data_IF_098314407962
#
_entry.id   IF_098314407962
#
_cell.length_a   1.000
_cell.length_b   1.000
_cell.length_c   1.000
_cell.angle_alpha   90.00
_cell.angle_beta   90.00
_cell.angle_gamma   90.00
#
_symmetry.space_group_name_H-M   'P 1'
#
loop_
_entity.id
_entity.type
_entity.pdbx_description
1 polymer ?
#
# COMPACT_ATOMS: atom_id res chain seq x y z
N UNK A 1 -18.47 -18.64 -9.83
CA UNK A 1 -18.16 -17.82 -9.76
C UNK A 1 -16.92 -17.41 -8.55
N UNK A 2 -16.30 -18.06 -7.49
CA UNK A 2 -15.42 -17.82 -6.68
C UNK A 2 -14.16 -18.27 -7.96
N UNK A 3 -13.85 -19.20 -8.38
CA UNK A 3 -12.29 -19.94 -9.47
C UNK A 3 -12.52 -19.07 -10.68
N UNK A 4 -13.25 -18.56 -11.10
CA UNK A 4 -13.33 -17.42 -12.53
C UNK A 4 -12.26 -16.02 -11.64
N UNK A 5 -12.79 -15.87 -10.74
CA UNK A 5 -12.13 -14.40 -9.53
C UNK A 5 -10.83 -15.03 -9.51
N UNK A 6 -10.29 -16.15 -8.56
CA UNK A 6 -8.96 -16.85 -8.29
C UNK A 6 -8.03 -16.44 -9.56
N UNK A 7 -8.51 -17.22 -10.34
CA UNK A 7 -7.71 -17.72 -11.29
C UNK A 7 -7.28 -16.07 -12.37
N UNK A 8 -8.22 -15.25 -11.86
CA UNK A 8 -7.70 -13.87 -12.43
C UNK A 8 -6.63 -13.23 -11.40
N UNK A 9 -7.09 -13.56 -10.19
CA UNK A 9 -6.25 -12.72 -9.33
C UNK A 9 -4.78 -13.27 -9.42
N UNK A 10 -4.80 -14.80 -9.21
CA UNK A 10 -3.07 -15.33 -9.96
C UNK A 10 -2.95 -15.18 -10.73
N UNK A 11 -2.84 -15.09 -12.04
CA UNK A 11 -2.41 -14.28 -13.66
C UNK A 11 -2.66 -13.29 -13.54
N UNK A 12 -3.04 -12.02 -12.44
CA UNK A 12 -2.73 -10.67 -12.40
C UNK A 12 -2.76 -10.41 -11.22
N UNK A 13 -1.19 -10.98 -10.28
CA UNK A 13 -1.24 -11.08 -8.89
C UNK A 13 -0.83 -9.26 -8.56
N UNK A 14 -0.21 -8.41 -9.69
CA UNK A 14 0.47 -7.43 -9.61
C UNK A 14 -0.69 -6.12 -9.55
N UNK A 15 -1.96 -7.05 -10.28
CA UNK A 15 -2.80 -5.65 -10.35
C UNK A 15 -4.08 -6.09 -9.09
N UNK A 16 -3.95 -7.13 -8.72
CA UNK A 16 -5.20 -7.45 -7.58
C UNK A 16 -4.17 -6.34 -6.00
N UNK A 17 -2.81 -6.62 -6.16
CA UNK A 17 -1.81 -6.18 -5.09
C UNK A 17 -1.83 -4.86 -5.60
N UNK A 18 -1.83 -4.18 -6.66
CA UNK A 18 -1.76 -2.55 -6.65
C UNK A 18 -3.37 -2.08 -6.15
N UNK A 19 -4.63 -2.81 -6.63
CA UNK A 19 -6.11 -2.64 -6.46
C UNK A 19 -6.14 -2.99 -4.65
N UNK A 20 -5.64 -3.75 -3.80
CA UNK A 20 -5.02 -3.83 -2.42
C UNK A 20 -4.72 -2.43 -2.23
N UNK A 21 -3.93 -1.66 -2.65
CA UNK A 21 -2.30 -0.26 -1.71
C UNK A 21 -3.87 0.50 -2.38
N UNK A 22 -4.07 0.58 -3.45
CA UNK A 22 -5.17 1.55 -3.77
C UNK A 22 -5.98 2.33 -3.44
N UNK A 23 -6.83 1.81 -2.25
CA UNK A 23 -7.77 2.14 -1.12
C UNK A 23 -6.49 3.32 0.06
N UNK A 24 -5.36 2.60 0.44
CA UNK A 24 -4.36 3.31 1.14
C UNK A 24 -4.36 4.68 0.32
N UNK A 25 -4.16 5.01 -0.75
CA UNK A 25 -3.93 6.41 -1.63
C UNK A 25 -4.70 7.63 -0.97
N UNK A 26 -6.37 6.71 -0.84
CA UNK A 26 -7.24 7.44 -0.73
C UNK A 26 -6.98 7.50 0.56
N UNK A 27 -7.42 6.66 1.59
CA UNK A 27 -7.18 7.21 3.08
C UNK A 27 -5.74 7.73 3.41
N UNK A 28 -4.82 7.96 2.79
CA UNK A 28 -3.73 8.87 2.73
C UNK A 28 -4.05 10.56 2.20
N UNK A 29 -4.89 10.41 1.53
CA UNK A 29 -5.57 11.98 0.92
C UNK A 29 -6.41 12.69 2.46
N UNK A 30 -7.22 11.59 2.30
CA UNK A 30 -8.67 11.98 3.26
C UNK A 30 -7.36 12.28 5.29
N UNK A 31 -6.73 11.97 5.44
CA UNK A 31 -5.62 12.30 6.59
C UNK A 31 -5.08 13.42 6.11
N UNK A 32 -4.72 13.25 5.51
CA UNK A 32 -3.83 14.74 5.11
C UNK A 32 -5.10 16.10 5.05
N UNK A 33 -6.19 15.88 4.05
CA UNK A 33 -6.69 16.58 4.37
C UNK A 33 -7.59 17.00 5.76
N UNK A 34 -7.46 16.16 6.59
CA UNK A 34 -8.31 16.05 7.70
C UNK A 34 -7.09 17.35 8.66
N UNK A 35 -5.53 16.55 8.72
CA UNK A 35 -4.70 17.33 9.19
C UNK A 35 -4.12 18.74 8.81
N UNK A 36 -4.14 19.35 7.65
CA UNK A 36 -3.75 20.40 6.85
C UNK A 36 -5.42 21.33 7.46
N UNK A 37 -6.53 20.97 6.99
CA UNK A 37 -7.62 22.06 6.93
C UNK A 37 -9.02 21.52 8.14
N UNK A 38 -8.76 21.02 8.89
CA UNK A 38 -10.02 20.74 10.13
C UNK A 38 -9.59 21.89 10.83
N UNK A 39 -10.35 23.05 10.91
CA UNK A 39 -9.96 24.17 11.81
C UNK A 39 -9.20 24.93 11.23
N UNK A 40 -8.71 24.93 10.43
CA UNK A 40 -7.72 25.89 10.00
C UNK A 40 -8.05 26.55 8.31
N UNK A 41 -7.51 27.70 8.65
CA UNK A 41 -7.87 29.21 7.29
C UNK A 41 -6.68 28.11 5.95
N UNK A 42 -6.98 27.71 4.50
CA UNK A 42 -6.75 27.42 3.66
C UNK A 42 -5.39 28.37 3.40
N UNK A 43 -4.90 28.99 3.98
CA UNK A 43 -3.49 30.05 3.94
C UNK A 43 -2.18 29.55 2.90
N UNK A 44 -1.98 28.04 3.11
CA UNK A 44 -0.94 27.82 2.15
C UNK A 44 -1.21 26.31 1.16
N UNK A 45 -2.25 27.26 -0.14
CA UNK A 45 -1.97 25.87 -0.96
C UNK A 45 -1.19 25.06 -1.41
N UNK A 46 0.11 24.69 -0.52
CA UNK A 46 0.75 23.65 -1.22
C UNK A 46 0.52 22.29 0.07
N UNK A 47 -0.10 22.90 0.57
CA UNK A 47 -0.88 21.50 1.72
C UNK A 47 -1.68 20.87 0.84
N UNK A 48 -2.38 21.26 0.00
CA UNK A 48 -2.93 20.43 -0.97
C UNK A 48 -2.58 19.50 -2.15
N UNK A 49 -1.02 19.48 -2.16
CA UNK A 49 -0.39 18.16 -2.62
C UNK A 49 -0.65 17.00 -1.87
N UNK A 50 -0.71 16.44 -0.95
CA UNK A 50 -0.36 15.63 -0.53
C UNK A 50 -1.96 14.44 -1.29
N UNK A 51 -3.08 15.67 -0.98
CA UNK A 51 -4.43 14.91 -1.09
C UNK A 51 -4.73 14.95 -2.37
N UNK A 52 -4.41 16.14 -3.05
CA UNK A 52 -4.11 15.65 -4.71
C UNK A 52 -3.91 14.63 -5.24
N UNK A 53 -2.37 14.57 -4.82
CA UNK A 53 -1.73 12.85 -5.16
C UNK A 53 -2.68 12.25 -4.45
N UNK A 54 -2.65 11.19 -3.36
CA UNK A 54 -3.80 10.60 -3.23
C UNK A 54 -4.95 10.48 -3.99
N UNK A 55 -5.71 11.63 -3.95
CA UNK A 55 -6.80 11.46 -5.17
C UNK A 55 -6.65 10.64 -6.28
N UNK A 56 -5.65 11.15 -6.98
CA UNK A 56 -5.37 10.79 -8.36
C UNK A 56 -4.65 9.77 -8.77
N UNK A 57 -4.04 9.46 -7.87
CA UNK A 57 -2.81 8.13 -7.43
C UNK A 57 -4.13 6.89 -7.27
N UNK A 58 -5.10 6.89 -6.56
CA UNK A 58 -6.15 6.42 -6.08
C UNK A 58 -6.80 5.79 -7.52
N UNK A 59 -7.03 7.11 -8.43
CA UNK A 59 -8.10 6.95 -9.80
C UNK A 59 -7.45 6.26 -10.90
N UNK A 60 -5.70 6.87 -10.71
CA UNK A 60 -4.99 6.27 -11.63
C UNK A 60 -4.48 4.25 -11.91
N UNK A 61 -4.33 4.38 -10.62
CA UNK A 61 -4.39 2.80 -10.33
C UNK A 61 -5.95 1.72 -10.43
N UNK A 62 -7.04 2.76 -9.94
CA UNK A 62 -7.80 1.77 -9.83
C UNK A 62 -8.09 1.89 -11.90
N UNK A 63 -7.81 2.69 -12.73
CA UNK A 63 -8.38 3.03 -13.96
C UNK A 63 -7.44 2.26 -15.06
N UNK A 64 -6.02 1.70 -14.52
CA UNK A 64 -5.06 1.17 -15.25
C UNK A 64 -5.20 -0.82 -14.77
N UNK A 65 -5.61 -0.84 -14.19
CA UNK A 65 -6.00 -2.69 -14.17
C UNK A 65 -7.24 -2.29 -14.84
N UNK A 66 -8.03 -2.02 -15.07
CA UNK A 66 -8.80 -2.51 -16.30
C UNK A 66 -8.26 -2.30 -17.91
N UNK A 67 -7.18 -1.66 -18.60
CA UNK A 67 -7.02 -2.21 -19.97
C UNK A 67 -6.32 -3.44 -19.04
N UNK A 68 -5.47 -4.27 -20.67
CA UNK A 68 -4.83 -5.81 -20.85
C UNK A 68 -3.32 -4.95 -21.01
N UNK A 69 -3.07 -3.76 -21.17
CA UNK A 69 -1.44 -3.78 -21.22
C UNK A 69 -0.87 -3.82 -19.95
N UNK A 70 0.22 -4.52 -19.84
CA UNK A 70 0.95 -4.85 -18.90
C UNK A 70 2.00 -3.61 -18.62
N UNK A 71 2.68 -2.98 -19.94
CA UNK A 71 3.08 -1.75 -20.10
C UNK A 71 2.78 -0.56 -19.49
N UNK A 72 1.20 -0.48 -20.20
CA UNK A 72 0.50 0.89 -18.99
C UNK A 72 0.40 0.66 -17.69
N UNK A 73 0.42 -0.57 -17.06
CA UNK A 73 0.31 -0.75 -15.62
C UNK A 73 1.73 -0.35 -15.13
N UNK A 74 2.87 -0.76 -15.68
CA UNK A 74 3.83 -0.45 -15.29
C UNK A 74 4.46 0.56 -14.81
N UNK A 75 4.00 1.29 -15.71
CA UNK A 75 4.52 3.06 -16.09
C UNK A 75 3.64 3.90 -14.92
N UNK A 76 2.63 2.91 -15.05
CA UNK A 76 1.53 4.19 -14.26
C UNK A 76 1.89 4.07 -12.77
N UNK A 77 2.05 2.75 -12.24
CA UNK A 77 2.53 2.15 -10.90
C UNK A 77 3.75 2.55 -10.81
N UNK A 78 4.84 2.61 -11.83
CA UNK A 78 6.24 3.33 -11.39
C UNK A 78 5.97 4.72 -11.05
N UNK A 79 5.10 5.76 -11.66
CA UNK A 79 4.87 7.51 -11.58
C UNK A 79 4.16 7.29 -10.55
N UNK A 80 3.07 6.99 -9.76
CA UNK A 80 2.41 7.37 -9.42
C UNK A 80 3.06 6.46 -7.75
N UNK A 81 4.10 5.55 -8.01
CA UNK A 81 4.98 5.07 -6.89
C UNK A 81 6.30 5.82 -6.49
N UNK A 82 6.90 6.61 -7.43
CA UNK A 82 7.76 7.83 -7.52
C UNK A 82 7.59 9.03 -6.70
N UNK A 83 6.10 9.77 -7.46
CA UNK A 83 5.32 10.80 -6.97
C UNK A 83 4.85 10.54 -5.76
N UNK A 84 4.99 9.22 -5.00
CA UNK A 84 4.64 8.86 -3.52
C UNK A 84 5.16 9.53 -2.74
N UNK A 85 6.77 8.67 -3.10
CA UNK A 85 8.25 8.67 -2.67
C UNK A 85 8.75 10.20 -2.28
N UNK A 86 8.45 11.32 -3.81
CA UNK A 86 9.15 12.15 -3.34
C UNK A 86 7.85 13.15 -2.47
N UNK A 87 6.67 12.98 -2.68
CA UNK A 87 5.58 13.90 -1.62
C UNK A 87 6.16 13.51 -0.23
N UNK A 88 6.18 12.18 0.17
CA UNK A 88 6.72 11.79 1.29
C UNK A 88 7.68 12.45 2.13
N UNK A 89 9.06 12.19 0.91
CA UNK A 89 10.30 12.85 1.23
C UNK A 89 10.16 14.17 1.51
N UNK A 90 9.21 14.68 0.44
CA UNK A 90 9.56 16.40 1.05
C UNK A 90 8.72 17.06 1.81
N UNK A 91 7.64 16.41 2.05
CA UNK A 91 6.50 15.92 3.39
C UNK A 91 7.25 16.15 4.40
N UNK A 92 8.09 15.12 4.71
CA UNK A 92 8.90 14.84 6.01
C UNK A 92 10.19 16.18 6.67
N UNK A 93 10.74 16.50 5.25
CA UNK A 93 11.57 17.68 5.00
C UNK A 93 11.01 18.48 5.75
N UNK A 94 9.97 18.97 5.00
CA UNK A 94 9.24 20.38 5.64
C UNK A 94 8.52 20.11 7.12
N UNK A 95 8.07 18.86 7.30
CA UNK A 95 7.71 18.52 8.65
C UNK A 95 8.93 18.57 9.80
N UNK A 96 10.10 18.09 9.85
CA UNK A 96 11.08 18.16 10.42
C UNK A 96 11.62 19.61 10.45
N UNK A 97 11.66 20.40 9.51
CA UNK A 97 11.80 21.81 9.81
C UNK A 97 11.35 22.37 10.71
N UNK A 98 9.51 22.52 10.68
CA UNK A 98 9.13 23.16 11.34
C UNK A 98 9.12 22.21 12.83
N UNK A 99 9.09 21.50 13.23
CA UNK A 99 9.29 20.60 14.58
C UNK A 99 10.60 21.02 14.89
N UNK A 100 11.86 21.57 14.17
CA UNK A 100 12.93 21.80 14.53
C UNK A 100 12.73 23.40 14.73
N UNK A 101 12.05 24.18 14.10
CA UNK A 101 11.87 25.19 14.93
C UNK A 101 10.75 25.58 15.85
N UNK A 102 9.51 24.61 16.13
CA UNK A 102 9.09 24.62 17.27
C UNK A 102 10.11 24.58 18.64
N UNK A 103 10.83 23.82 18.38
CA UNK A 103 11.78 23.51 19.68
C UNK A 103 12.86 24.30 19.78
N UNK A 104 13.36 25.31 19.19
CA UNK A 104 13.85 26.47 19.17
C UNK A 104 15.19 26.52 19.89
N UNK A 105 15.87 25.29 19.25
CA UNK A 105 17.09 25.14 20.46
C UNK A 105 16.59 24.72 22.01
N UNK A 106 15.72 24.51 22.40
CA UNK A 106 15.52 24.00 23.59
C UNK A 106 14.73 22.39 23.83
N UNK A 107 15.55 21.13 24.14
CA UNK A 107 15.40 20.04 23.73
C UNK A 107 15.18 19.56 25.16
N UNK A 108 14.99 20.45 26.09
CA UNK A 108 14.43 19.76 27.31
C UNK A 108 13.00 18.42 26.75
N UNK A 109 12.50 17.87 28.38
CA UNK A 109 11.55 16.90 27.96
C UNK A 109 10.63 17.43 27.81
N UNK A 110 10.17 18.87 28.35
CA UNK A 110 8.87 19.34 28.11
C UNK A 110 8.69 20.35 26.94
N UNK A 111 9.40 20.78 26.43
CA UNK A 111 9.18 20.98 25.14
C UNK A 111 9.55 19.98 24.01
N UNK A 112 10.00 19.08 24.04
CA UNK A 112 9.99 17.95 23.07
C UNK A 112 8.81 17.17 22.94
N UNK A 113 7.69 17.40 24.51
CA UNK A 113 6.53 17.04 24.47
C UNK A 113 5.59 18.04 23.78
N UNK A 114 5.43 19.13 24.28
CA UNK A 114 5.13 20.52 23.40
C UNK A 114 5.12 20.23 21.99
N UNK A 115 6.52 20.37 21.67
CA UNK A 115 6.41 20.03 20.07
C UNK A 115 5.96 19.01 19.38
N UNK A 116 6.24 18.18 20.05
CA UNK A 116 5.24 16.27 19.83
C UNK A 116 3.62 16.49 20.09
N UNK A 117 3.27 17.00 20.41
CA UNK A 117 1.64 17.59 20.68
C UNK A 117 0.85 18.67 19.83
N UNK A 118 2.01 19.44 19.29
CA UNK A 118 1.46 21.10 18.50
C UNK A 118 2.12 20.88 16.57
N UNK A 119 3.42 20.22 16.88
CA UNK A 119 3.87 20.05 15.63
C UNK A 119 3.10 18.97 14.48
N UNK A 120 3.47 19.36 13.43
CA UNK A 120 2.97 18.02 12.34
C UNK A 120 3.74 16.60 12.82
N UNK A 121 2.68 15.76 12.60
CA UNK A 121 3.39 15.03 12.37
C UNK A 121 4.71 14.51 12.01
N UNK A 122 6.07 13.76 12.05
CA UNK A 122 6.98 13.82 11.29
C UNK A 122 6.77 12.64 10.33
N UNK A 123 6.00 11.18 11.01
CA UNK A 123 5.60 10.14 10.38
C UNK A 123 4.57 10.21 9.53
N UNK A 124 4.07 10.73 9.55
CA UNK A 124 2.50 10.90 8.51
C UNK A 124 3.07 10.94 7.47
N UNK A 125 4.06 12.04 6.55
CA UNK A 125 4.55 11.82 4.93
C UNK A 125 5.30 10.39 4.75
N UNK A 126 5.94 9.63 6.12
CA UNK A 126 7.20 8.90 5.54
C UNK A 126 5.33 7.75 4.81
N UNK A 127 4.51 7.40 5.37
CA UNK A 127 3.59 6.54 4.76
C UNK A 127 3.05 7.01 3.33
N UNK A 128 3.17 8.11 2.88
CA UNK A 128 3.79 8.31 1.45
C UNK A 128 4.97 7.57 0.77
N UNK A 129 5.70 7.60 1.38
CA UNK A 129 7.11 6.75 1.14
C UNK A 129 7.09 5.36 0.83
N UNK A 130 6.30 5.27 2.03
CA UNK A 130 6.00 3.43 2.49
C UNK A 130 5.11 2.93 0.98
N UNK A 131 4.42 3.32 0.90
CA UNK A 131 2.86 3.10 0.12
C UNK A 131 3.58 3.34 -1.53
N UNK A 132 4.44 4.29 -2.06
CA UNK A 132 5.31 5.45 -2.89
C UNK A 132 6.24 3.66 -3.49
N UNK A 133 7.01 3.42 -2.38
CA UNK A 133 8.04 2.23 -2.68
C UNK A 133 7.53 1.43 -2.97
N UNK A 134 6.49 0.57 -2.39
CA UNK A 134 5.61 -0.53 -2.32
C UNK A 134 5.22 -0.62 -4.11
N UNK A 135 4.58 0.13 -4.42
CA UNK A 135 4.15 0.59 -5.85
C UNK A 135 5.11 0.72 -6.66
N UNK A 136 6.00 1.53 -6.69
CA UNK A 136 7.17 1.88 -7.52
C UNK A 136 8.00 -0.13 -7.89
N UNK A 137 8.02 -0.99 -6.46
CA UNK A 137 8.86 -2.42 -6.18
C UNK A 137 7.79 -3.18 -7.18
N UNK A 138 6.53 -3.01 -6.91
CA UNK A 138 5.67 -3.72 -7.80
C UNK A 138 5.78 -3.80 -9.42
N UNK A 139 6.41 -3.12 -9.66
CA UNK A 139 6.46 -2.77 -11.38
C UNK A 139 7.85 -3.66 -11.74
N UNK A 140 8.69 -4.03 -10.66
CA UNK A 140 9.72 -4.64 -10.80
C UNK A 140 9.83 -6.11 -11.59
N UNK A 141 10.39 -6.59 -12.07
CA UNK A 141 10.81 -7.96 -12.51
C UNK A 141 11.07 -9.00 -11.53
N UNK A 142 11.73 -8.49 -10.41
CA UNK A 142 12.51 -9.06 -9.14
C UNK A 142 11.48 -9.54 -8.15
N UNK A 143 10.29 -8.89 -8.31
CA UNK A 143 9.38 -9.00 -7.31
C UNK A 143 8.71 -10.04 -8.15
N UNK A 144 8.73 -11.66 -8.14
CA UNK A 144 8.13 -12.77 -8.27
C UNK A 144 7.27 -13.15 -7.00
N UNK A 145 6.21 -12.24 -6.84
CA UNK A 145 5.26 -12.68 -5.59
C UNK A 145 4.85 -14.27 -6.33
N UNK A 146 4.91 -15.42 -5.83
CA UNK A 146 4.85 -16.58 -5.49
C UNK A 146 3.69 -16.82 -4.68
N UNK A 147 2.27 -16.59 -4.83
CA UNK A 147 1.35 -16.50 -4.10
C UNK A 147 1.17 -18.02 -4.18
N UNK A 148 1.98 -18.71 -3.27
CA UNK A 148 1.50 -20.59 -2.69
C UNK A 148 -0.08 -20.41 -2.41
N UNK A 149 -0.96 -20.35 -2.80
CA UNK A 149 -1.88 -20.78 -2.40
C UNK A 149 -1.99 -22.22 -2.36
N UNK A 150 -2.30 -22.45 -0.83
CA UNK A 150 -1.75 -24.27 -0.41
C UNK A 150 -2.62 -25.16 -1.15
N UNK A 151 -1.89 -26.00 -2.06
CA UNK A 151 -2.87 -27.23 -2.48
C UNK A 151 -3.43 -27.62 -1.46
N UNK A 152 -4.80 -27.70 -1.24
CA UNK A 152 -5.30 -28.59 -0.02
C UNK A 152 -5.31 -30.12 -0.69
N UNK A 153 -4.43 -30.65 -0.32
CA UNK A 153 -4.51 -32.13 -0.80
C UNK A 153 -5.79 -32.64 -0.59
N UNK A 154 -6.41 -32.92 -1.57
CA UNK A 154 -7.73 -33.63 -1.63
C UNK A 154 -7.55 -34.93 -0.98
N UNK A 155 -8.61 -35.28 0.44
CA UNK A 155 -7.78 -36.68 1.11
C UNK A 155 -7.97 -37.73 0.43
N UNK A 156 -7.09 -38.44 0.32
CA UNK A 156 -6.71 -39.94 -0.53
C UNK A 156 -8.09 -40.55 -0.19
N UNK A 157 -9.04 -40.49 -0.55
CA UNK A 157 -10.38 -41.10 -0.24
C UNK A 157 -9.61 -43.12 -1.00
N UNK A 158 -9.50 -43.85 -0.03
CA UNK A 158 -9.16 -45.50 -0.23
C UNK A 158 -8.12 -46.09 -0.61
N UNK A 159 -7.56 -46.15 1.06
CA UNK A 159 -6.72 -47.08 1.55
C UNK A 159 -6.97 -47.65 2.71
N UNK A 160 -8.26 -47.76 2.37
CA UNK A 160 -8.68 -49.38 3.77
C UNK A 160 -9.95 -50.02 2.67
N UNK A 161 -9.15 -51.05 2.73
CA UNK A 161 -10.11 -52.27 2.05
C UNK A 161 -10.00 -53.48 0.85
N UNK A 162 -7.97 -54.17 1.67
CA UNK A 162 -7.76 -55.40 1.29
C UNK A 162 -7.32 -56.56 2.72
N UNK A 163 -7.99 -55.87 3.26
CA UNK A 163 -8.40 -57.36 4.28
C UNK A 163 -8.34 -58.92 3.61
N UNK A 164 -7.41 -59.38 3.70
CA UNK A 164 -7.49 -60.95 2.90
C UNK A 164 -8.51 -61.90 3.32
N UNK A 165 -9.11 -62.06 2.73
CA UNK A 165 -10.47 -63.43 3.01
C UNK A 165 -9.19 -64.73 2.17
N UNK A 166 -8.11 -65.23 2.98
CA UNK A 166 -7.52 -66.33 2.47
C UNK A 166 -8.57 -67.83 2.82
N UNK A 167 -8.50 -68.08 1.77
CA UNK A 167 -9.51 -69.21 1.61
C UNK A 167 -8.99 -70.37 2.26
N UNK A 168 -10.22 -70.87 2.78
CA UNK A 168 -10.31 -72.35 3.13
C UNK A 168 -10.61 -73.38 2.05
N UNK A 169 -9.54 -74.06 1.54
CA UNK A 169 -9.79 -75.08 1.41
C UNK A 169 -8.34 -76.59 1.17
N UNK A 170 -8.88 -77.74 2.17
CA UNK A 170 -8.55 -78.95 1.80
C UNK A 170 -8.14 -79.39 3.22
#
# INVERSE_FOLDING_TARGET
MFGSFLRWVRLNSRKALALVLAPGLIALAFDSAVSHWAGKDFDNRWQAIPVVYGLVGFLLLTAVCIPKSRKVFVWTARGVGLAGMLVGLMGTYIHAVAFMEELAGDYSAANLEGALSVAPPLLAPLSFVGLGAALFALSSARMLLRLRLGSVRAPQAGAEGSSSLAQETV
#
